data_IF_317361953685
#
_entry.id   IF_317361953685
#
_cell.length_a   1.000
_cell.length_b   1.000
_cell.length_c   1.000
_cell.angle_alpha   90.00
_cell.angle_beta   90.00
_cell.angle_gamma   90.00
#
_symmetry.space_group_name_H-M   'P 1'
#
loop_
_entity.id
_entity.type
_entity.pdbx_description
1 polymer ?
#
# COMPACT_ATOMS: atom_id res chain seq x y z
N UNK A 1 18.86 20.28 -61.63
CA UNK A 1 17.54 19.49 -60.61
C UNK A 1 17.20 18.31 -61.36
N UNK A 2 17.83 17.09 -60.88
CA UNK A 2 17.30 16.22 -61.71
C UNK A 2 15.35 15.48 -61.03
N UNK A 3 14.25 15.78 -61.78
CA UNK A 3 13.16 15.49 -61.28
C UNK A 3 13.17 14.08 -61.06
N UNK A 4 12.97 13.69 -59.90
CA UNK A 4 11.86 12.25 -58.70
C UNK A 4 11.20 11.39 -59.90
N UNK A 5 12.89 10.64 -60.61
CA UNK A 5 11.92 9.54 -61.89
C UNK A 5 11.24 8.47 -60.84
N UNK A 6 9.79 9.21 -60.87
CA UNK A 6 8.89 7.83 -60.65
C UNK A 6 8.90 6.51 -61.39
N UNK A 7 9.13 5.68 -61.31
CA UNK A 7 8.94 4.14 -61.66
C UNK A 7 7.62 3.55 -61.67
N UNK A 8 6.49 3.32 -62.35
CA UNK A 8 4.99 2.76 -62.18
C UNK A 8 5.53 1.57 -61.70
N UNK A 9 5.05 0.99 -60.61
CA UNK A 9 4.97 -0.35 -60.25
C UNK A 9 3.96 -1.28 -61.23
N UNK A 10 3.83 -2.19 -61.66
CA UNK A 10 3.19 -2.91 -62.79
C UNK A 10 2.36 -3.58 -61.68
N UNK A 11 0.56 -3.74 -62.27
CA UNK A 11 -0.49 -4.03 -61.45
C UNK A 11 0.21 -5.58 -60.85
N UNK A 12 0.28 -6.48 -61.35
CA UNK A 12 1.00 -7.96 -61.16
C UNK A 12 2.42 -7.57 -60.33
N UNK A 13 2.90 -6.40 -60.19
CA UNK A 13 3.96 -6.57 -59.43
C UNK A 13 3.94 -6.01 -57.67
N UNK A 14 2.75 -5.21 -57.68
CA UNK A 14 2.21 -4.87 -56.69
C UNK A 14 1.12 -6.04 -56.02
N UNK A 15 0.27 -6.87 -56.65
CA UNK A 15 -0.12 -8.12 -55.95
C UNK A 15 0.27 -9.24 -55.53
N UNK A 16 2.05 -9.30 -56.72
CA UNK A 16 3.05 -10.15 -55.81
C UNK A 16 3.68 -9.48 -54.42
N UNK A 17 3.47 -8.36 -54.42
CA UNK A 17 4.33 -7.83 -52.80
C UNK A 17 3.42 -7.65 -52.08
N UNK A 18 2.03 -7.97 -52.16
CA UNK A 18 0.72 -7.62 -51.43
C UNK A 18 0.55 -9.18 -51.23
N UNK A 19 0.43 -10.09 -51.74
CA UNK A 19 0.15 -11.92 -51.70
C UNK A 19 1.49 -11.86 -50.25
N UNK A 20 3.03 -11.79 -50.83
CA UNK A 20 4.31 -12.17 -50.11
C UNK A 20 4.39 -11.55 -48.33
N UNK A 21 3.64 -10.18 -48.45
CA UNK A 21 3.64 -9.59 -47.06
C UNK A 21 2.29 -9.81 -46.35
N UNK A 22 1.28 -10.06 -46.72
CA UNK A 22 -0.02 -10.96 -46.20
C UNK A 22 0.47 -12.24 -46.02
N UNK A 23 1.10 -12.90 -46.55
CA UNK A 23 1.41 -14.57 -46.24
C UNK A 23 2.45 -14.38 -45.00
N UNK A 24 3.77 -13.29 -44.53
CA UNK A 24 4.43 -13.38 -43.83
C UNK A 24 3.70 -13.10 -42.51
N UNK A 25 2.88 -11.44 -42.70
CA UNK A 25 1.96 -11.42 -41.80
C UNK A 25 1.15 -12.43 -41.26
N UNK A 26 0.07 -13.56 -41.89
CA UNK A 26 -0.01 -14.24 -41.16
C UNK A 26 0.51 -15.36 -40.68
N UNK A 27 1.56 -15.68 -40.71
CA UNK A 27 2.62 -16.96 -40.62
C UNK A 27 2.80 -16.53 -39.06
N UNK A 28 3.36 -15.18 -39.30
CA UNK A 28 3.99 -14.25 -37.85
C UNK A 28 2.54 -14.17 -36.76
N UNK A 29 1.31 -13.49 -37.08
CA UNK A 29 0.68 -12.68 -36.04
C UNK A 29 -0.81 -13.55 -36.52
N UNK A 30 -0.99 -14.73 -36.18
CA UNK A 30 -2.15 -15.34 -36.49
C UNK A 30 -3.12 -14.90 -36.34
N UNK A 31 -3.51 -13.98 -35.07
CA UNK A 31 -4.43 -13.78 -34.45
C UNK A 31 -4.88 -12.53 -34.86
N UNK A 32 -3.64 -11.51 -35.67
CA UNK A 32 -4.02 -9.98 -36.07
C UNK A 32 -4.27 -9.77 -37.19
N UNK A 33 -5.46 -9.25 -37.79
CA UNK A 33 -5.31 -8.48 -39.06
C UNK A 33 -4.15 -7.81 -39.78
N UNK A 34 -2.94 -8.05 -39.69
CA UNK A 34 -2.22 -6.43 -39.56
C UNK A 34 -1.68 -6.45 -41.09
N UNK A 35 -2.16 -6.91 -42.35
CA UNK A 35 -1.60 -7.38 -42.91
C UNK A 35 -1.82 -5.96 -44.36
N UNK A 36 -2.68 -5.16 -44.27
CA UNK A 36 -3.15 -4.05 -45.00
C UNK A 36 -1.90 -3.02 -44.40
N UNK A 37 -1.78 -2.71 -43.09
CA UNK A 37 -0.99 -1.58 -42.61
C UNK A 37 0.02 -1.96 -42.75
N UNK A 38 0.69 -3.15 -42.54
CA UNK A 38 1.99 -3.25 -43.00
C UNK A 38 2.50 -3.02 -43.70
N UNK A 39 1.45 -3.38 -45.19
CA UNK A 39 1.53 -3.67 -46.85
C UNK A 39 1.74 -2.21 -47.13
N UNK A 40 0.75 -1.28 -46.52
CA UNK A 40 0.49 0.27 -46.85
C UNK A 40 2.02 1.10 -46.21
N UNK A 41 2.79 0.43 -44.98
CA UNK A 41 3.95 1.26 -44.17
C UNK A 41 5.34 0.90 -45.32
N UNK A 42 5.30 -0.67 -45.58
CA UNK A 42 6.08 -0.95 -46.49
C UNK A 42 6.21 -0.33 -48.03
N UNK A 43 4.88 -0.59 -49.11
CA UNK A 43 4.46 0.24 -50.10
C UNK A 43 5.31 2.20 -49.87
N UNK A 44 4.57 2.51 -48.75
CA UNK A 44 4.93 4.03 -48.76
C UNK A 44 6.54 4.14 -48.42
N UNK A 45 7.28 3.31 -48.32
CA UNK A 45 8.93 3.50 -48.24
C UNK A 45 9.44 2.87 -49.43
N UNK A 46 8.74 2.25 -50.14
CA UNK A 46 9.50 1.72 -51.69
C UNK A 46 9.01 2.72 -52.61
N UNK A 47 7.91 3.96 -52.85
CA UNK A 47 7.20 4.74 -53.54
C UNK A 47 9.09 5.77 -53.19
N UNK A 48 9.13 6.04 -51.99
CA UNK A 48 9.80 6.86 -51.27
C UNK A 48 11.02 6.51 -51.91
N UNK A 49 11.70 5.23 -51.97
CA UNK A 49 12.91 5.01 -52.28
C UNK A 49 13.50 4.86 -53.77
N UNK A 50 12.90 5.77 -54.75
CA UNK A 50 13.31 5.52 -55.98
C UNK A 50 14.04 4.41 -56.50
N UNK A 51 13.35 3.17 -56.49
CA UNK A 51 13.76 1.62 -56.99
C UNK A 51 15.75 2.00 -58.41
N UNK A 52 16.32 2.49 -57.56
CA UNK A 52 17.64 2.22 -58.51
C UNK A 52 17.81 0.95 -59.65
N UNK A 53 17.07 -0.14 -59.22
CA UNK A 53 16.74 -1.53 -60.10
C UNK A 53 15.46 -1.66 -60.52
N UNK A 54 15.83 -1.73 -62.03
CA UNK A 54 14.43 -1.79 -62.75
C UNK A 54 14.06 -3.52 -62.52
N UNK A 55 14.68 -4.45 -62.25
CA UNK A 55 14.70 -5.99 -62.45
C UNK A 55 14.50 -6.72 -61.12
N UNK A 56 14.15 -5.88 -59.65
CA UNK A 56 13.56 -6.74 -58.90
C UNK A 56 13.29 -6.03 -57.46
N UNK A 57 12.22 -5.88 -56.58
CA UNK A 57 12.32 -5.76 -55.48
C UNK A 57 12.59 -7.02 -54.72
N UNK A 58 14.10 -7.77 -54.14
CA UNK A 58 13.85 -9.14 -53.86
C UNK A 58 13.36 -8.83 -52.92
N UNK A 59 12.60 -10.30 -52.40
CA UNK A 59 12.51 -10.58 -51.29
C UNK A 59 13.16 -10.06 -49.61
N UNK A 60 14.41 -10.47 -49.73
CA UNK A 60 15.37 -9.81 -49.02
C UNK A 60 15.06 -8.17 -48.80
N UNK A 61 14.79 -7.25 -49.57
CA UNK A 61 14.57 -6.19 -49.26
C UNK A 61 13.33 -6.52 -48.48
N UNK A 62 12.36 -6.55 -48.39
CA UNK A 62 10.41 -6.57 -47.86
C UNK A 62 10.93 -7.45 -46.08
N UNK A 63 11.91 -8.54 -46.48
CA UNK A 63 12.33 -8.79 -45.23
C UNK A 63 13.10 -7.93 -44.17
N UNK A 64 14.44 -7.17 -45.01
CA UNK A 64 15.03 -6.07 -44.28
C UNK A 64 14.42 -4.89 -43.40
N UNK A 65 12.89 -4.08 -44.61
CA UNK A 65 12.28 -3.13 -43.81
C UNK A 65 11.14 -3.93 -42.89
N UNK A 66 10.84 -5.09 -43.04
CA UNK A 66 9.65 -5.57 -42.60
C UNK A 66 9.42 -5.80 -40.87
N UNK A 67 10.64 -5.61 -40.02
CA UNK A 67 10.49 -5.59 -38.79
C UNK A 67 10.35 -4.01 -38.66
N UNK A 68 10.89 -2.71 -39.39
CA UNK A 68 10.25 -1.69 -38.73
C UNK A 68 9.25 -1.15 -39.10
N UNK A 69 8.92 -2.02 -40.23
CA UNK A 69 7.14 -1.97 -40.41
C UNK A 69 6.31 -2.30 -39.42
N UNK A 70 6.46 -2.69 -38.83
CA UNK A 70 6.22 -3.89 -37.81
C UNK A 70 5.77 -2.48 -36.64
N UNK A 71 7.28 -2.21 -36.06
CA UNK A 71 7.60 -1.39 -35.08
C UNK A 71 6.83 0.08 -35.19
N UNK A 72 6.40 0.11 -36.30
CA UNK A 72 5.74 1.83 -37.21
C UNK A 72 4.52 2.05 -36.57
N UNK A 73 3.59 0.08 -37.11
CA UNK A 73 2.00 0.14 -37.12
C UNK A 73 2.11 -0.04 -35.86
N UNK A 74 2.59 -0.99 -34.99
CA UNK A 74 2.26 -0.87 -33.02
C UNK A 74 2.68 0.71 -32.63
N UNK A 75 3.60 0.88 -33.10
CA UNK A 75 3.54 2.39 -32.42
C UNK A 75 2.55 3.58 -32.50
N UNK A 76 1.94 3.53 -34.16
CA UNK A 76 0.64 4.09 -34.37
C UNK A 76 -0.27 3.65 -33.88
N UNK A 77 -0.90 2.14 -33.46
CA UNK A 77 -1.62 2.22 -32.33
C UNK A 77 -1.97 2.37 -31.04
N UNK A 78 -0.54 2.53 -30.40
CA UNK A 78 0.30 2.97 -29.30
C UNK A 78 -1.03 4.69 -29.28
N UNK A 79 -0.13 5.28 -30.42
CA UNK A 79 -0.59 6.59 -30.35
C UNK A 79 -1.92 6.69 -30.51
N UNK A 80 -2.42 6.13 -30.92
CA UNK A 80 -4.43 5.96 -31.33
C UNK A 80 -4.82 5.94 -29.82
N UNK A 81 -4.25 4.73 -29.49
CA UNK A 81 -4.83 4.67 -27.50
C UNK A 81 -4.68 5.63 -27.04
N UNK A 82 -3.12 6.06 -27.07
CA UNK A 82 -2.74 7.33 -25.95
C UNK A 82 -4.01 8.43 -26.97
N UNK A 83 -3.86 8.98 -27.77
CA UNK A 83 -4.47 10.26 -27.76
C UNK A 83 -6.28 10.22 -27.37
N UNK A 84 -6.74 9.17 -27.66
CA UNK A 84 -8.05 8.51 -27.24
C UNK A 84 -7.82 8.88 -25.64
N UNK A 85 -6.98 8.11 -25.14
CA UNK A 85 -7.14 8.29 -24.00
C UNK A 85 -7.14 9.67 -23.30
N UNK A 86 -5.82 10.48 -23.75
CA UNK A 86 -5.48 11.93 -23.23
C UNK A 86 -6.79 12.91 -23.36
N UNK A 87 -7.72 12.60 -24.85
CA UNK A 87 -8.33 13.34 -24.51
C UNK A 87 -9.96 13.48 -24.07
N UNK A 88 -9.54 12.34 -23.20
CA UNK A 88 -11.13 11.70 -22.31
C UNK A 88 -10.12 11.78 -20.54
N UNK A 89 -8.98 11.35 -20.41
CA UNK A 89 -8.46 12.00 -18.75
C UNK A 89 -7.69 13.39 -18.37
N UNK A 90 -7.03 14.10 -19.54
CA UNK A 90 -6.20 15.06 -19.37
C UNK A 90 -5.17 14.66 -19.11
N UNK A 91 -4.65 13.54 -18.63
CA UNK A 91 -3.76 12.74 -18.00
C UNK A 91 -2.69 12.14 -18.45
N UNK A 92 -1.73 13.09 -19.29
CA UNK A 92 -0.43 11.89 -19.58
C UNK A 92 -0.02 11.02 -19.58
N UNK A 93 0.10 10.64 -17.90
CA UNK A 93 0.33 9.63 -17.67
C UNK A 93 -0.28 8.48 -17.72
N UNK A 94 -1.49 8.97 -16.83
CA UNK A 94 -2.26 7.77 -17.01
C UNK A 94 -2.78 7.19 -18.84
N UNK A 95 -2.59 7.97 -19.31
CA UNK A 95 -2.66 8.15 -20.80
C UNK A 95 -1.98 6.96 -21.72
N UNK A 96 -0.65 7.36 -21.03
CA UNK A 96 0.75 6.29 -21.50
C UNK A 96 0.21 4.62 -20.61
N UNK A 97 0.01 4.72 -19.33
CA UNK A 97 -0.25 3.12 -18.97
C UNK A 97 -1.49 2.85 -19.37
N UNK A 98 -2.03 2.97 -19.78
CA UNK A 98 -3.38 2.43 -20.43
C UNK A 98 -2.99 2.21 -21.93
N UNK A 99 -2.64 3.14 -22.55
CA UNK A 99 -2.25 2.90 -24.03
C UNK A 99 -0.93 1.44 -24.27
N UNK A 100 -0.02 1.51 -23.51
CA UNK A 100 0.86 0.23 -23.17
C UNK A 100 0.00 -0.83 -23.21
N UNK A 101 -0.63 -1.03 -22.10
CA UNK A 101 -1.76 -2.20 -21.35
C UNK A 101 -3.00 -2.82 -22.56
N UNK A 102 -3.26 -1.61 -23.43
CA UNK A 102 -4.14 -1.80 -24.81
C UNK A 102 -3.15 -2.88 -25.86
N UNK A 103 -2.10 -2.39 -26.36
CA UNK A 103 -0.96 -2.86 -26.83
C UNK A 103 -0.12 -4.27 -26.52
N UNK A 104 -0.05 -4.35 -24.79
CA UNK A 104 0.01 -5.58 -24.27
C UNK A 104 -0.83 -6.83 -24.84
N UNK A 105 -2.35 -6.39 -24.41
CA UNK A 105 -3.42 -7.06 -24.40
C UNK A 105 -3.67 -7.47 -25.99
N UNK A 106 -3.54 -6.85 -26.76
CA UNK A 106 -3.61 -6.99 -28.01
C UNK A 106 -2.89 -8.20 -28.93
N UNK A 107 -1.31 -7.74 -28.12
CA UNK A 107 -0.40 -8.85 -28.62
C UNK A 107 -0.62 -10.42 -27.98
N UNK A 108 -1.25 -10.41 -26.63
CA UNK A 108 -1.64 -11.49 -26.18
C UNK A 108 -2.84 -12.17 -26.18
N UNK A 109 -3.41 -11.40 -27.80
CA UNK A 109 -5.12 -11.71 -27.64
C UNK A 109 -5.35 -13.75 -28.67
N UNK A 110 -5.56 -14.42 -27.82
CA UNK A 110 -5.24 -15.56 -28.67
C UNK A 110 -7.17 -15.86 -29.66
N UNK A 111 -8.19 -14.60 -29.65
CA UNK A 111 -9.14 -14.14 -30.49
C UNK A 111 -8.56 -13.43 -31.38
N UNK A 112 -9.17 -14.39 -32.75
CA UNK A 112 -9.16 -13.63 -34.32
C UNK A 112 -9.66 -12.16 -34.22
N UNK A 113 -9.06 -11.06 -34.48
CA UNK A 113 -9.09 -9.76 -34.40
C UNK A 113 -9.34 -8.98 -35.82
N UNK A 114 -10.59 -9.01 -36.36
CA UNK A 114 -10.19 -8.41 -37.92
C UNK A 114 -10.13 -6.69 -38.30
N UNK A 115 -11.08 -5.90 -37.33
CA UNK A 115 -10.55 -4.81 -36.84
C UNK A 115 -10.03 -4.48 -35.97
N UNK A 116 -8.36 -3.99 -35.83
CA UNK A 116 -7.40 -3.71 -35.42
C UNK A 116 -7.74 -2.43 -34.11
N UNK A 117 -8.24 -1.60 -35.46
CA UNK A 117 -8.76 -0.12 -34.96
C UNK A 117 -10.14 -0.23 -34.29
N UNK A 118 -10.80 -0.47 -34.29
CA UNK A 118 -11.82 -0.95 -33.74
C UNK A 118 -11.82 -1.42 -32.11
N UNK A 119 -11.05 -2.73 -32.33
CA UNK A 119 -10.84 -3.33 -31.21
C UNK A 119 -9.75 -2.53 -30.59
N UNK A 120 -8.88 -1.69 -30.60
CA UNK A 120 -7.96 -0.75 -29.73
C UNK A 120 -8.91 0.40 -29.03
N UNK A 121 -9.75 0.83 -30.04
CA UNK A 121 -10.63 1.85 -29.14
C UNK A 121 -11.76 1.50 -28.37
N UNK A 122 -12.24 0.11 -28.44
CA UNK A 122 -12.79 -0.51 -27.05
C UNK A 122 -12.33 -0.98 -26.21
N UNK A 123 -10.94 -1.22 -26.55
CA UNK A 123 -10.22 -1.86 -25.32
C UNK A 123 -9.73 -0.65 -24.42
N UNK A 124 -9.53 0.31 -25.17
CA UNK A 124 -9.32 1.65 -24.71
C UNK A 124 -10.54 2.51 -23.57
N UNK A 125 -11.30 2.28 -24.27
CA UNK A 125 -12.31 2.68 -23.71
C UNK A 125 -13.30 1.63 -22.05
N UNK A 126 -13.06 0.46 -22.44
CA UNK A 126 -13.35 -0.55 -21.53
C UNK A 126 -11.99 -0.28 -20.32
N UNK A 127 -10.93 -0.31 -20.44
CA UNK A 127 -10.00 0.38 -19.28
C UNK A 127 -9.79 1.27 -18.87
N UNK A 128 -10.13 2.38 -19.22
CA UNK A 128 -10.53 4.06 -18.78
C UNK A 128 -12.20 3.86 -17.85
N UNK A 129 -13.10 2.96 -17.94
CA UNK A 129 -14.68 2.40 -17.43
C UNK A 129 -13.73 2.21 -16.42
N UNK A 130 -13.28 0.89 -16.27
CA UNK A 130 -12.55 -0.05 -15.34
C UNK A 130 -11.54 0.95 -13.95
N UNK A 131 -10.62 2.00 -14.74
CA UNK A 131 -10.12 2.92 -14.26
C UNK A 131 -11.11 3.76 -13.12
N UNK A 132 -11.82 4.58 -13.33
CA UNK A 132 -12.79 5.10 -12.81
C UNK A 132 -13.63 4.38 -11.67
N UNK A 133 -14.20 3.23 -12.60
CA UNK A 133 -14.36 2.34 -11.22
C UNK A 133 -13.90 2.21 -9.80
N UNK A 134 -13.00 2.06 -10.13
CA UNK A 134 -11.43 1.27 -9.35
C UNK A 134 -12.00 2.67 -8.19
N UNK A 135 -11.48 4.00 -9.06
CA UNK A 135 -10.93 5.36 -8.26
C UNK A 135 -12.42 5.22 -7.47
N UNK A 136 -13.15 5.69 -7.99
CA UNK A 136 -14.58 5.81 -6.95
C UNK A 136 -14.49 4.68 -5.58
N UNK A 137 -14.23 3.91 -6.15
CA UNK A 137 -14.43 2.44 -4.89
C UNK A 137 -13.31 3.23 -3.94
N UNK A 138 -12.21 3.06 -4.18
CA UNK A 138 -10.76 4.30 -3.85
C UNK A 138 -11.20 5.35 -2.46
N UNK A 139 -11.72 6.08 -3.55
CA UNK A 139 -12.55 7.36 -2.68
C UNK A 139 -13.24 7.33 -1.29
N UNK A 140 -14.66 6.28 -1.86
CA UNK A 140 -15.26 5.84 -0.77
C UNK A 140 -14.93 4.81 0.15
N UNK A 141 -13.34 3.97 -0.36
CA UNK A 141 -12.98 4.09 0.90
C UNK A 141 -11.86 4.68 1.75
N UNK A 142 -11.19 5.64 1.31
CA UNK A 142 -10.60 6.55 1.75
C UNK A 142 -11.93 7.51 2.29
N UNK A 143 -12.60 7.83 2.08
CA UNK A 143 -13.47 8.45 2.84
C UNK A 143 -14.36 7.79 4.37
N UNK A 144 -14.56 6.72 3.96
CA UNK A 144 -14.51 5.65 5.44
C UNK A 144 -13.51 5.81 6.22
N UNK A 145 -12.06 5.45 6.04
CA UNK A 145 -10.92 5.63 6.46
C UNK A 145 -10.73 6.93 7.27
N UNK A 146 -11.15 8.00 6.75
CA UNK A 146 -10.89 9.61 7.17
C UNK A 146 -12.00 9.61 8.36
N UNK A 147 -13.34 9.26 8.10
CA UNK A 147 -14.40 8.89 9.35
C UNK A 147 -13.68 8.44 10.39
N UNK A 148 -13.46 7.01 10.11
CA UNK A 148 -12.57 6.12 10.80
C UNK A 148 -11.69 6.77 12.10
N UNK A 149 -10.86 7.63 11.46
CA UNK A 149 -9.55 8.04 12.01
C UNK A 149 -9.90 9.54 12.93
N UNK A 150 -11.16 10.13 12.25
CA UNK A 150 -11.10 11.21 12.99
C UNK A 150 -12.29 11.11 14.26
N UNK A 151 -13.13 9.79 14.59
CA UNK A 151 -13.67 8.69 15.70
C UNK A 151 -12.79 8.51 16.48
N UNK A 152 -11.33 7.73 15.70
CA UNK A 152 -10.26 7.41 16.55
C UNK A 152 -9.61 9.00 17.52
N UNK A 153 -9.19 9.84 16.68
CA UNK A 153 -9.11 11.28 16.93
C UNK A 153 -9.31 11.86 18.32
N UNK A 154 -11.21 11.78 18.28
CA UNK A 154 -11.71 12.21 18.95
C UNK A 154 -11.80 11.35 19.90
N UNK A 155 -11.86 9.88 20.26
CA UNK A 155 -11.57 9.31 21.52
C UNK A 155 -10.04 9.55 22.34
N UNK A 156 -9.23 9.81 21.63
CA UNK A 156 -7.90 10.10 21.86
C UNK A 156 -8.09 11.74 22.61
N UNK A 157 -8.35 12.73 21.99
CA UNK A 157 -8.77 13.93 23.05
C UNK A 157 -9.64 14.20 23.68
N UNK A 158 -10.83 13.82 23.22
CA UNK A 158 -11.84 13.53 24.33
C UNK A 158 -11.58 12.95 25.42
N UNK A 159 -11.84 13.60 27.20
CA UNK A 159 -11.54 13.21 28.13
C UNK A 159 -12.62 12.24 28.59
N UNK A 160 -14.05 12.60 28.26
CA UNK A 160 -15.35 11.75 28.28
C UNK A 160 -16.35 11.19 27.75
N UNK A 161 -16.41 11.61 26.18
CA UNK A 161 -17.35 11.07 25.13
C UNK A 161 -16.94 10.14 24.22
N UNK A 162 -17.72 9.09 24.34
CA UNK A 162 -16.84 8.19 23.14
C UNK A 162 -18.13 8.18 22.22
N UNK A 163 -17.76 8.79 20.85
CA UNK A 163 -18.74 8.39 19.54
C UNK A 163 -18.20 7.11 18.83
N UNK A 164 -19.30 5.80 18.61
CA UNK A 164 -18.99 4.81 18.17
C UNK A 164 -19.48 4.60 16.36
N UNK A 165 -20.49 5.46 16.17
CA UNK A 165 -21.11 5.56 14.92
C UNK A 165 -20.39 5.63 13.77
N UNK A 166 -19.05 6.32 14.04
CA UNK A 166 -18.55 6.15 12.57
C UNK A 166 -17.28 4.99 12.86
N UNK A 167 -17.66 3.51 13.49
CA UNK A 167 -16.83 2.76 13.46
C UNK A 167 -17.27 1.61 12.26
N UNK A 168 -16.59 0.53 11.97
CA UNK A 168 -17.24 -0.17 11.14
C UNK A 168 -18.00 -1.46 12.09
N UNK A 169 -19.20 -1.60 11.22
CA UNK A 169 -20.11 -2.71 11.98
C UNK A 169 -19.45 -3.78 13.02
N UNK A 170 -18.72 -4.26 12.39
CA UNK A 170 -18.02 -5.30 13.23
C UNK A 170 -18.13 -5.20 14.47
N UNK A 171 -16.93 -4.42 14.81
CA UNK A 171 -16.82 -3.38 16.22
C UNK A 171 -17.29 -2.92 16.84
N UNK A 172 -17.77 -1.81 16.00
CA UNK A 172 -19.86 -1.35 16.88
C UNK A 172 -19.89 -2.34 17.53
N UNK A 173 -21.20 -3.52 16.85
CA UNK A 173 -21.49 -4.98 17.40
C UNK A 173 -20.79 -5.22 18.60
N UNK A 174 -19.81 -5.63 18.60
CA UNK A 174 -19.10 -6.04 19.72
C UNK A 174 -18.67 -5.00 21.01
N UNK A 175 -18.84 -3.71 20.53
CA UNK A 175 -18.97 -2.79 21.58
C UNK A 175 -19.98 -2.96 22.09
N UNK A 176 -20.94 -2.38 21.23
CA UNK A 176 -22.30 -2.37 21.93
C UNK A 176 -22.57 -3.79 22.84
N UNK A 177 -22.67 -4.78 22.74
CA UNK A 177 -22.87 -6.33 23.22
C UNK A 177 -21.71 -6.41 24.89
N UNK A 178 -21.02 -5.36 24.64
CA UNK A 178 -19.71 -5.26 26.22
C UNK A 178 -20.25 -5.02 27.39
N UNK A 179 -19.82 -5.32 28.46
CA UNK A 179 -20.09 -4.93 30.13
C UNK A 179 -19.51 -3.55 30.34
N UNK A 180 -18.32 -3.52 29.04
CA UNK A 180 -17.51 -1.76 29.23
C UNK A 180 -18.62 -0.81 29.43
N UNK A 181 -19.46 -1.05 27.60
CA UNK A 181 -20.23 -0.40 27.27
C UNK A 181 -21.47 0.30 27.69
N UNK A 182 -22.25 -1.43 28.79
CA UNK A 182 -23.21 -0.73 29.73
C UNK A 182 -23.01 -0.50 31.13
N UNK A 183 -21.19 -0.69 31.57
CA UNK A 183 -20.93 0.37 32.58
C UNK A 183 -21.32 2.30 32.05
N UNK A 184 -20.60 1.94 31.09
CA UNK A 184 -20.46 3.57 30.26
C UNK A 184 -21.90 3.90 29.86
N UNK A 185 -22.95 3.45 29.73
CA UNK A 185 -23.93 3.95 29.61
C UNK A 185 -25.07 4.14 30.79
N UNK A 186 -24.85 3.49 31.61
CA UNK A 186 -25.35 3.56 33.28
C UNK A 186 -25.15 4.46 33.83
N UNK A 187 -23.25 4.81 33.85
CA UNK A 187 -23.11 5.82 33.89
C UNK A 187 -23.49 7.25 33.44
N UNK A 188 -23.37 7.00 32.05
CA UNK A 188 -23.89 8.42 31.91
C UNK A 188 -25.72 8.84 32.07
N UNK A 189 -26.14 8.01 32.88
CA UNK A 189 -27.55 7.99 33.24
C UNK A 189 -27.93 9.15 34.41
N UNK A 190 -27.01 9.41 34.86
CA UNK A 190 -26.40 10.21 35.79
C UNK A 190 -26.09 11.99 35.47
N UNK A 191 -26.99 12.60 35.78
CA UNK A 191 -26.42 14.40 35.19
C UNK A 191 -25.09 14.93 35.64
N UNK A 192 -24.66 14.47 36.97
CA UNK A 192 -23.15 14.31 37.30
C UNK A 192 -22.78 13.81 38.14
N UNK A 193 -21.16 14.10 38.36
CA UNK A 193 -20.99 13.09 39.11
C UNK A 193 -21.64 13.26 40.94
N UNK A 194 -21.91 14.80 41.48
CA UNK A 194 -22.58 14.24 42.67
C UNK A 194 -23.78 13.55 42.89
N UNK A 195 -24.59 13.17 41.45
CA UNK A 195 -25.66 12.15 41.22
C UNK A 195 -25.01 11.09 41.22
N UNK A 196 -23.98 10.49 40.55
CA UNK A 196 -23.79 8.89 40.79
C UNK A 196 -23.13 8.96 42.15
N UNK A 197 -22.70 9.82 43.05
CA UNK A 197 -21.51 9.69 44.09
C UNK A 197 -23.22 9.27 45.13
N UNK A 198 -24.16 10.23 44.88
CA UNK A 198 -25.15 9.60 45.89
C UNK A 198 -25.77 8.66 45.73
N UNK A 199 -25.78 8.31 44.89
CA UNK A 199 -27.02 7.15 44.29
C UNK A 199 -25.72 5.60 44.35
N UNK A 200 -25.11 5.98 44.73
CA UNK A 200 -23.40 4.72 44.79
C UNK A 200 -23.30 4.65 46.47
N UNK A 201 -23.69 5.84 47.02
CA UNK A 201 -23.33 6.06 48.88
C UNK A 201 -21.87 5.96 48.80
N UNK A 202 -21.39 7.00 48.15
CA UNK A 202 -19.68 6.94 48.29
C UNK A 202 -19.56 8.53 47.88
N UNK A 203 -18.13 8.82 48.29
CA UNK A 203 -17.52 10.34 48.37
C UNK A 203 -17.72 10.48 46.69
N UNK A 204 -17.63 11.69 46.07
CA UNK A 204 -17.44 12.30 44.76
C UNK A 204 -16.22 11.76 44.53
N UNK A 205 -15.00 11.88 44.95
CA UNK A 205 -13.70 11.66 44.35
C UNK A 205 -13.78 10.12 44.17
N UNK A 206 -14.16 9.24 45.11
CA UNK A 206 -14.36 7.98 44.65
C UNK A 206 -15.54 7.80 43.53
N UNK A 207 -16.46 8.16 43.32
CA UNK A 207 -17.34 8.37 42.20
C UNK A 207 -16.17 8.56 40.88
N UNK A 208 -15.57 9.59 41.12
CA UNK A 208 -14.65 10.33 39.53
C UNK A 208 -13.78 8.92 39.65
N UNK A 209 -12.90 8.74 40.35
CA UNK A 209 -12.16 7.21 40.17
C UNK A 209 -12.84 6.47 39.56
N UNK A 210 -14.43 5.98 40.13
CA UNK A 210 -15.07 4.60 39.25
C UNK A 210 -15.28 5.52 38.24
N UNK A 211 -15.50 6.70 37.74
CA UNK A 211 -15.83 7.18 36.31
C UNK A 211 -14.72 7.15 35.49
N UNK A 212 -13.65 7.08 35.89
CA UNK A 212 -12.39 7.25 35.05
C UNK A 212 -12.08 5.89 34.29
N UNK A 213 -12.15 4.93 35.50
CA UNK A 213 -11.94 3.45 35.46
C UNK A 213 -13.04 3.07 34.34
N UNK A 214 -14.28 3.30 34.13
CA UNK A 214 -15.16 2.97 33.30
C UNK A 214 -14.83 3.64 32.05
N UNK A 215 -13.95 4.86 32.06
CA UNK A 215 -14.22 5.54 30.47
C UNK A 215 -12.54 4.66 30.13
N UNK A 216 -11.71 4.37 30.65
CA UNK A 216 -10.60 3.59 30.48
C UNK A 216 -10.99 2.58 29.80
N UNK A 217 -11.80 1.79 30.92
CA UNK A 217 -12.09 0.43 30.27
C UNK A 217 -12.87 0.43 28.91
N UNK A 218 -13.38 1.11 28.85
CA UNK A 218 -14.46 1.52 27.64
C UNK A 218 -13.53 1.74 26.56
N UNK A 219 -13.00 2.75 26.63
CA UNK A 219 -11.47 3.18 25.55
C UNK A 219 -10.54 2.10 25.43
N UNK A 220 -9.78 0.66 26.04
CA UNK A 220 -9.48 -0.14 26.14
C UNK A 220 -10.02 -1.30 25.09
N UNK A 221 -11.12 -1.34 25.74
CA UNK A 221 -12.22 -2.20 24.55
C UNK A 221 -12.51 -1.73 23.15
N UNK A 222 -12.56 -0.65 22.90
CA UNK A 222 -12.90 0.06 21.65
C UNK A 222 -11.77 -0.06 20.79
N UNK A 223 -10.30 0.27 21.24
CA UNK A 223 -9.52 0.74 21.01
C UNK A 223 -8.70 -0.99 20.70
N UNK A 224 -9.31 -2.27 21.32
CA UNK A 224 -9.10 -3.39 20.51
C UNK A 224 -9.64 -4.04 19.78
N UNK A 225 -11.26 -3.65 19.47
CA UNK A 225 -11.86 -3.97 18.36
C UNK A 225 -11.61 -3.35 17.31
N UNK A 226 -11.35 -2.21 17.08
CA UNK A 226 -10.63 -1.75 15.94
C UNK A 226 -9.21 -2.08 15.02
N UNK A 227 -8.56 -3.18 16.27
CA UNK A 227 -7.20 -3.79 15.93
C UNK A 227 -6.12 -2.70 16.01
N UNK A 228 -6.37 -2.03 17.22
CA UNK A 228 -5.31 -0.79 17.98
C UNK A 228 -4.40 -1.48 19.00
N UNK A 229 -3.23 -2.12 18.36
CA UNK A 229 -2.94 -2.69 19.50
C UNK A 229 -1.74 -2.08 20.28
N UNK A 230 -1.24 -0.85 20.17
CA UNK A 230 -0.17 -0.12 20.74
C UNK A 230 -0.19 1.17 21.05
N UNK A 231 -0.56 1.10 22.41
CA UNK A 231 -0.86 2.40 23.04
C UNK A 231 -0.87 1.86 24.61
N UNK A 232 -0.87 3.12 25.53
CA UNK A 232 -1.13 2.79 26.91
C UNK A 232 -2.64 2.60 27.22
N UNK A 233 -3.06 2.96 26.31
CA UNK A 233 -4.54 3.44 26.17
C UNK A 233 -5.88 2.01 25.85
N UNK A 234 -4.59 0.85 25.52
CA UNK A 234 -5.32 -0.71 25.04
C UNK A 234 -5.12 -1.20 26.49
N UNK A 235 -4.60 -0.67 27.57
CA UNK A 235 -4.93 -1.74 28.90
C UNK A 235 -6.05 -1.19 29.34
N UNK A 236 -6.90 -2.11 30.02
CA UNK A 236 -8.34 -1.84 30.87
C UNK A 236 -7.41 -1.08 32.53
N UNK A 237 -7.96 -0.53 32.85
CA UNK A 237 -7.81 0.38 34.01
C UNK A 237 -6.96 -0.69 35.01
N UNK A 238 -7.38 -1.82 35.60
CA UNK A 238 -6.57 -3.07 36.24
C UNK A 238 -5.07 -3.56 35.69
N UNK A 239 -4.99 -3.45 34.02
CA UNK A 239 -3.90 -3.57 33.62
C UNK A 239 -2.99 -2.70 34.04
N UNK A 240 -3.62 -1.34 33.52
CA UNK A 240 -2.68 -0.43 33.57
C UNK A 240 -2.01 -0.23 35.04
N UNK A 241 -2.59 -0.09 36.01
CA UNK A 241 -2.02 0.24 37.55
C UNK A 241 -1.44 -1.15 37.69
N UNK A 242 -1.62 -2.52 36.78
CA UNK A 242 -0.58 -3.37 37.55
C UNK A 242 0.66 -3.23 36.54
N UNK A 243 0.62 -2.88 35.34
CA UNK A 243 1.90 -2.34 35.03
C UNK A 243 2.54 -0.75 35.34
N UNK A 244 1.81 0.10 36.27
CA UNK A 244 2.73 0.90 36.60
C UNK A 244 2.84 0.71 37.66
N UNK A 245 2.81 -0.46 38.80
CA UNK A 245 3.13 -1.09 39.64
C UNK A 245 4.45 -2.19 39.49
N UNK A 246 4.37 -2.87 38.67
CA UNK A 246 5.50 -3.34 37.87
C UNK A 246 7.34 -2.23 37.64
N UNK A 247 6.40 -1.63 36.51
CA UNK A 247 7.42 -0.46 36.81
C UNK A 247 8.13 -0.04 37.37
N UNK A 248 7.36 0.07 38.83
CA UNK A 248 7.71 0.81 39.84
C UNK A 248 8.80 -0.26 40.82
N UNK A 249 8.30 -1.60 40.26
CA UNK A 249 8.96 -2.45 41.49
C UNK A 249 10.44 -2.49 40.70
N UNK A 250 10.24 -2.74 39.02
CA UNK A 250 11.47 -3.35 38.55
C UNK A 250 13.14 -2.36 38.31
N UNK A 251 12.28 -0.91 38.93
CA UNK A 251 13.23 0.35 38.86
C UNK A 251 13.46 0.18 40.46
N UNK A 252 12.88 0.17 41.40
CA UNK A 252 13.79 -0.35 42.69
C UNK A 252 14.47 -1.56 42.82
N UNK A 253 14.28 -2.82 42.24
CA UNK A 253 15.15 -4.30 42.10
C UNK A 253 16.38 -3.74 41.21
N UNK A 254 15.87 -3.02 40.36
CA UNK A 254 17.73 -2.85 39.52
C UNK A 254 18.03 -1.67 40.35
N UNK A 255 17.64 -0.77 41.03
CA UNK A 255 19.05 -0.47 41.86
C UNK A 255 19.27 -1.11 43.31
N UNK A 256 18.37 -2.11 43.31
CA UNK A 256 19.51 -2.80 44.44
C UNK A 256 20.53 -4.11 44.43
N UNK A 257 21.80 -3.53 44.90
CA UNK A 257 22.84 -3.98 44.95
C UNK A 257 23.01 -4.95 45.63
N UNK A 258 22.00 -5.38 47.17
CA UNK A 258 22.22 -6.16 47.60
C UNK A 258 22.67 -7.48 47.04
N UNK A 259 23.85 -8.21 47.94
CA UNK A 259 24.36 -9.38 47.47
C UNK A 259 24.03 -10.40 47.94
N UNK A 260 22.21 -10.54 47.03
CA UNK A 260 22.36 -12.20 47.10
C UNK A 260 22.49 -12.46 45.89
N UNK A 261 23.04 -13.48 45.39
CA UNK A 261 22.99 -14.69 44.85
C UNK A 261 22.01 -14.50 43.81
N UNK A 262 21.58 -14.29 42.60
CA UNK A 262 20.05 -14.39 42.11
C UNK A 262 19.81 -16.10 41.14
N UNK A 263 19.36 -16.63 42.28
CA UNK A 263 18.95 -17.91 41.83
C UNK A 263 18.21 -18.38 40.44
N UNK A 264 17.95 -17.14 40.05
CA UNK A 264 17.13 -17.40 38.60
C UNK A 264 17.71 -16.55 37.86
N UNK A 265 17.81 -17.60 36.06
CA UNK A 265 18.30 -16.34 34.75
C UNK A 265 17.79 -15.21 34.50
N UNK A 266 16.43 -15.08 34.74
CA UNK A 266 15.54 -13.86 34.30
C UNK A 266 16.33 -12.63 35.58
N UNK A 267 16.36 -13.03 36.54
CA UNK A 267 16.74 -12.08 37.26
C UNK A 267 18.24 -11.32 36.85
N UNK A 268 19.11 -12.00 36.81
CA UNK A 268 20.36 -11.87 36.34
C UNK A 268 20.03 -10.65 34.89
N UNK A 269 19.35 -11.23 34.00
CA UNK A 269 19.13 -10.35 32.57
C UNK A 269 18.61 -9.40 33.24
N UNK A 270 17.76 -9.11 34.09
CA UNK A 270 16.60 -8.14 34.62
C UNK A 270 17.61 -6.87 35.18
N UNK A 271 18.91 -7.65 36.10
CA UNK A 271 19.68 -6.36 36.45
C UNK A 271 20.76 -5.89 35.36
N UNK A 272 21.23 -6.84 34.62
CA UNK A 272 21.95 -6.19 33.25
C UNK A 272 21.20 -5.27 31.88
N UNK A 273 20.26 -5.62 32.25
CA UNK A 273 19.09 -4.56 31.04
C UNK A 273 18.68 -3.26 31.67
N UNK A 274 18.54 -3.45 33.19
CA UNK A 274 18.22 -1.80 33.82
C UNK A 274 19.37 -0.92 34.25
N UNK A 275 20.85 -1.66 33.82
CA UNK A 275 21.58 -1.22 34.55
C UNK A 275 22.04 0.21 33.85
N UNK A 276 22.42 1.45 34.25
CA UNK A 276 22.28 2.70 33.65
C UNK A 276 21.22 3.08 33.65
N UNK A 277 19.64 2.53 34.17
CA UNK A 277 18.44 3.05 34.03
C UNK A 277 17.90 4.10 35.64
N UNK A 278 18.53 4.99 35.03
CA UNK A 278 18.23 6.05 36.66
C UNK A 278 16.51 5.67 36.78
N UNK A 279 16.26 6.80 35.95
CA UNK A 279 14.20 6.72 35.94
C UNK A 279 13.59 6.15 34.68
N UNK A 280 12.62 6.15 34.71
CA UNK A 280 11.86 6.23 33.63
C UNK A 280 11.34 7.30 33.26
N UNK A 281 11.47 7.95 32.22
CA UNK A 281 11.25 9.09 31.59
C UNK A 281 10.00 8.81 30.37
N UNK A 282 9.75 8.01 29.75
CA UNK A 282 8.53 7.36 29.30
C UNK A 282 8.81 5.43 29.31
N UNK A 283 7.25 5.51 28.53
CA UNK A 283 6.97 3.58 28.71
C UNK A 283 5.94 3.66 27.49
N UNK A 284 6.34 2.76 26.83
CA UNK A 284 5.46 1.96 25.70
C UNK A 284 4.84 1.07 25.54
N UNK A 285 4.05 0.51 24.83
CA UNK A 285 3.39 -1.20 25.46
C UNK A 285 2.68 -1.58 24.18
N UNK A 286 2.82 -2.75 23.46
CA UNK A 286 2.12 -3.09 22.32
C UNK A 286 1.64 -4.50 22.90
N UNK A 287 0.65 -4.98 22.30
CA UNK A 287 -0.18 -6.34 22.36
C UNK A 287 0.32 -6.84 21.13
N UNK A 288 0.76 -8.34 21.86
CA UNK A 288 1.84 -9.21 20.79
C UNK A 288 0.42 -10.44 20.32
N UNK A 289 -0.35 -10.86 21.47
CA UNK A 289 -1.02 -11.75 21.51
C UNK A 289 -2.30 -11.70 22.54
N UNK A 290 -2.89 -12.16 23.23
CA UNK A 290 -4.17 -11.85 23.95
C UNK A 290 -3.01 -12.94 25.52
N UNK A 291 -3.28 -11.17 26.30
CA UNK A 291 -2.95 -11.35 27.06
C UNK A 291 -1.27 -10.97 27.18
N UNK A 292 -0.68 -11.26 26.11
CA UNK A 292 1.26 -10.71 26.16
C UNK A 292 0.98 -9.40 25.42
N UNK A 293 2.52 -9.02 26.29
CA UNK A 293 2.55 -7.38 25.94
C UNK A 293 4.28 -7.20 25.87
N UNK A 294 4.41 -6.72 24.72
CA UNK A 294 5.75 -6.16 24.84
C UNK A 294 5.70 -4.64 25.33
N UNK A 295 6.47 -4.48 26.45
CA UNK A 295 6.69 -3.67 27.21
C UNK A 295 8.03 -2.51 26.94
N UNK A 296 7.84 -1.23 26.39
CA UNK A 296 9.21 -0.28 25.79
C UNK A 296 9.69 0.77 27.36
N UNK A 297 10.43 0.42 27.68
CA UNK A 297 10.85 1.47 28.53
C UNK A 297 12.16 2.87 28.28
N UNK A 298 12.12 4.06 28.45
CA UNK A 298 13.26 5.06 28.00
C UNK A 298 13.40 5.71 29.32
N UNK A 299 14.54 6.01 28.99
CA UNK A 299 15.07 6.62 30.04
C UNK A 299 16.28 7.37 28.76
N UNK A 300 16.13 8.85 29.63
CA UNK A 300 17.48 9.55 28.75
C UNK A 300 18.63 9.78 29.80
N UNK A 301 20.00 9.67 29.60
CA UNK A 301 20.90 9.70 30.51
C UNK A 301 21.40 11.24 30.39
N UNK A 302 21.86 11.52 31.20
CA UNK A 302 22.69 12.63 31.70
C UNK A 302 23.03 13.41 30.69
N UNK A 303 23.76 13.00 30.05
CA UNK A 303 24.65 13.01 28.18
C UNK A 303 23.69 13.00 27.17
N UNK A 304 22.41 13.15 27.10
CA UNK A 304 21.48 12.83 26.46
C UNK A 304 21.41 11.88 25.71
N UNK A 305 22.19 10.36 25.84
CA UNK A 305 22.52 9.36 25.63
C UNK A 305 20.88 8.50 25.57
N UNK A 306 20.04 8.09 24.92
CA UNK A 306 18.73 7.44 25.29
C UNK A 306 19.56 5.84 25.39
N UNK A 307 18.15 5.52 26.52
CA UNK A 307 18.64 3.87 26.76
C UNK A 307 17.02 3.37 26.60
N UNK A 308 17.24 2.40 25.73
CA UNK A 308 15.69 1.36 25.76
C UNK A 308 15.59 0.22 25.85
N UNK A 309 15.12 -0.08 27.06
CA UNK A 309 14.77 -1.71 27.12
C UNK A 309 13.50 -2.34 26.88
N UNK A 310 13.55 -3.27 26.26
CA UNK A 310 12.17 -4.14 25.93
C UNK A 310 11.77 -5.29 26.77
N UNK A 311 10.41 -5.45 27.68
CA UNK A 311 10.13 -6.89 28.19
C UNK A 311 9.00 -7.31 27.43
N UNK A 312 9.09 -9.00 27.51
CA UNK A 312 7.82 -9.39 26.72
C UNK A 312 7.23 -9.73 28.35
N UNK A 313 6.15 -9.75 28.62
CA UNK A 313 4.99 -10.11 29.30
C UNK A 313 4.03 -10.67 29.28
N UNK A 314 3.67 -11.00 30.54
CA UNK A 314 2.22 -12.02 30.33
C UNK A 314 1.49 -11.55 31.63
N UNK A 315 0.22 -10.76 31.24
CA UNK A 315 -0.57 -10.53 32.10
C UNK A 315 -1.46 -11.63 32.14
N UNK A 316 -1.34 -12.59 33.64
CA UNK A 316 -2.34 -13.11 34.03
C UNK A 316 -4.00 -12.53 34.04
N UNK A 317 -5.13 -13.01 34.37
CA UNK A 317 -6.77 -13.06 34.49
C UNK A 317 -6.95 -11.87 35.66
N UNK A 318 -6.13 -12.47 37.02
CA UNK A 318 -5.36 -11.66 38.12
C UNK A 318 -4.65 -10.05 37.71
N UNK A 319 -4.43 -10.09 36.66
CA UNK A 319 -3.15 -9.23 36.41
C UNK A 319 -2.21 -9.17 37.16
N UNK A 320 -1.64 -10.38 37.02
CA UNK A 320 -0.03 -10.67 37.26
C UNK A 320 0.58 -10.60 36.66
N UNK A 321 1.92 -9.61 36.53
CA UNK A 321 2.88 -9.34 35.69
C UNK A 321 4.17 -10.65 36.03
N UNK A 322 4.07 -11.54 34.81
CA UNK A 322 5.52 -12.56 34.36
C UNK A 322 6.19 -11.69 33.49
N UNK A 323 7.12 -11.88 33.61
CA UNK A 323 8.72 -11.53 32.20
C UNK A 323 8.72 -13.09 32.01
N UNK A 324 8.47 -12.78 30.49
CA UNK A 324 9.05 -13.82 29.95
C UNK A 324 10.70 -14.03 29.77
N UNK A 325 11.14 -12.71 29.17
CA UNK A 325 12.49 -11.79 28.49
C UNK A 325 12.33 -11.05 28.71
N UNK A 326 13.43 -10.28 28.43
CA UNK A 326 13.93 -8.64 28.46
C UNK A 326 15.29 -8.53 27.58
N UNK A 327 15.30 -7.26 27.13
CA UNK A 327 16.67 -7.10 26.37
C UNK A 327 16.82 -5.28 26.27
N UNK A 328 18.34 -4.81 26.48
CA UNK A 328 18.36 -3.61 26.43
C UNK A 328 18.88 -3.28 24.29
N UNK A 329 17.96 -2.48 23.89
CA UNK A 329 17.99 -2.40 22.66
C UNK A 329 19.28 -1.87 22.35
N UNK A 330 20.09 -2.23 21.39
CA UNK A 330 20.99 -1.45 20.42
C UNK A 330 20.27 -0.36 19.61
N UNK A 331 21.18 1.11 19.93
CA UNK A 331 20.54 2.07 19.04
C UNK A 331 21.42 2.32 17.45
N UNK A 332 21.26 1.03 16.29
CA UNK A 332 21.82 1.26 15.56
C UNK A 332 21.12 2.70 14.70
N UNK A 333 22.80 3.58 14.50
CA UNK A 333 22.37 4.84 14.33
C UNK A 333 21.69 5.27 12.99
N UNK A 334 21.52 6.61 13.04
CA UNK A 334 20.62 7.27 12.14
C UNK A 334 21.52 7.30 10.83
N UNK A 335 20.49 6.59 10.07
CA UNK A 335 21.23 6.36 8.69
C UNK A 335 20.83 7.75 7.60
N UNK A 336 21.93 8.81 7.18
CA UNK A 336 21.66 9.72 6.71
C UNK A 336 21.01 9.14 5.38
N UNK A 337 20.10 9.40 4.99
CA UNK A 337 19.74 9.50 3.29
C UNK A 337 20.15 9.91 2.58
N UNK A 338 20.89 9.58 1.61
CA UNK A 338 22.11 10.27 0.65
C UNK A 338 21.46 11.42 -0.31
N UNK A 339 21.81 12.46 -0.33
CA UNK A 339 21.57 13.29 -0.96
C UNK A 339 21.65 12.74 -2.62
N UNK A 340 21.98 12.07 -3.05
CA UNK A 340 22.23 11.64 -4.14
C UNK A 340 21.28 10.17 -4.59
N UNK A 341 20.24 10.26 -3.70
CA UNK A 341 19.37 9.37 -4.16
C UNK A 341 18.92 9.34 -5.27
N UNK A 342 19.19 8.83 -6.91
CA UNK A 342 18.58 9.24 -8.24
C UNK A 342 17.58 8.57 -8.49
N UNK A 343 16.31 8.63 -7.93
CA UNK A 343 14.80 7.90 -8.25
C UNK A 343 14.75 8.48 -9.95
N UNK A 344 15.32 7.15 -11.44
CA UNK A 344 15.45 7.44 -12.29
C UNK A 344 14.10 7.86 -12.75
N UNK A 345 13.69 9.07 -13.37
CA UNK A 345 12.87 9.65 -13.49
C UNK A 345 12.56 9.71 -15.00
N UNK A 346 12.89 8.68 -15.72
CA UNK A 346 12.28 8.56 -17.25
C UNK A 346 11.94 7.15 -17.29
N UNK A 347 10.16 7.58 -17.16
CA UNK A 347 9.16 6.48 -16.94
C UNK A 347 9.14 6.95 -18.71
N UNK A 348 8.56 5.77 -19.21
CA UNK A 348 7.57 5.83 -20.71
C UNK A 348 8.18 6.08 -21.99
N UNK A 349 9.50 5.55 -22.08
CA UNK A 349 9.28 6.19 -23.80
C UNK A 349 10.26 4.63 -24.39
N UNK A 350 10.09 3.65 -24.12
CA UNK A 350 10.67 2.59 -24.86
C UNK A 350 9.01 1.99 -26.03
N UNK A 351 9.22 2.59 -26.96
CA UNK A 351 8.66 1.69 -27.99
C UNK A 351 8.98 0.49 -28.14
N UNK A 352 8.62 -0.33 -28.46
CA UNK A 352 8.94 -2.12 -28.53
C UNK A 352 9.70 -2.30 -29.47
N UNK A 353 10.91 -2.92 -29.39
CA UNK A 353 11.80 -3.66 -30.92
C UNK A 353 10.64 -4.33 -31.31
N UNK A 354 11.34 -4.72 -32.55
CA UNK A 354 10.57 -6.27 -33.05
C UNK A 354 10.63 -7.50 -32.53
N UNK A 355 11.90 -7.48 -31.57
CA UNK A 355 11.81 -8.38 -31.18
C UNK A 355 11.23 -8.66 -30.09
N UNK A 356 11.13 -7.53 -29.13
CA UNK A 356 9.97 -7.85 -28.28
C UNK A 356 8.36 -7.69 -28.33
N UNK A 357 8.20 -6.83 -29.44
CA UNK A 357 6.65 -7.41 -30.13
C UNK A 357 6.32 -9.08 -30.61
N UNK A 358 7.98 -9.96 -31.24
CA UNK A 358 7.48 -10.87 -31.22
C UNK A 358 7.56 -11.92 -30.14
N UNK A 359 8.18 -11.38 -29.16
CA UNK A 359 8.58 -12.32 -27.48
C UNK A 359 7.33 -12.35 -26.91
N UNK A 360 6.22 -11.34 -27.06
CA UNK A 360 5.02 -11.35 -26.32
C UNK A 360 3.57 -11.52 -27.51
N UNK A 361 4.17 -11.93 -28.80
CA UNK A 361 2.92 -12.89 -29.35
C UNK A 361 2.58 -14.33 -28.51
N UNK A 362 1.75 -14.85 -27.96
CA UNK A 362 1.27 -16.22 -27.63
C UNK A 362 1.06 -17.47 -28.59
#
# INVERSE_FOLDING_TARGET
MKDPVFIPISKKRYDDIIRYISDITSLKFRHLNLSDDIANYILAKLIKAAPTDPMGIPADFINSIFPKAVEDVFNYYHRVAFQFCLTKTQDPSLSEDISQEVITLLLSSQHHINNVYGWIRQVTHNLLCKHYASQTKEKDLYNMLCVESSSIHNMMTSENTFDIEGLNPQAKNEILASQEYQNYTTMLAFDGISDYATSMNVSEKVAQKRKDKVIRNLRSKILLAIGWEASREILNYNQYHAIQKFIRTILKEGHSTDGIQPQNKIKLKLTQVMNGIEKIDDWGINMVDNGRFRLHIFHLTQNKQPIIATFFIILSERNQVRIENCQKNEIIGAHPIPANLHIPKKMGRALWSYEKIISLLK
#
